data_IF_476724419152
#
_entry.id   IF_476724419152
#
_cell.length_a   1.000
_cell.length_b   1.000
_cell.length_c   1.000
_cell.angle_alpha   90.00
_cell.angle_beta   90.00
_cell.angle_gamma   90.00
#
_symmetry.space_group_name_H-M   'P 1'
#
loop_
_entity.id
_entity.type
_entity.pdbx_description
1 polymer ?
#
# COMPACT_ATOMS: atom_id res chain seq x y z
N UNK A 1 30.75 1.23 -16.24
CA UNK A 1 29.47 1.88 -16.68
C UNK A 1 28.97 2.73 -15.53
N UNK A 2 28.82 3.79 -15.88
CA UNK A 2 28.64 5.05 -14.93
C UNK A 2 27.24 4.25 -14.16
N UNK A 3 27.29 4.48 -12.87
CA UNK A 3 26.60 4.08 -12.19
C UNK A 3 25.25 5.29 -12.28
N UNK A 4 23.65 4.57 -12.22
CA UNK A 4 22.70 5.71 -12.15
C UNK A 4 22.43 6.33 -11.28
N UNK A 5 22.78 7.24 -10.57
CA UNK A 5 22.86 8.44 -9.25
C UNK A 5 21.43 8.92 -9.31
N UNK A 6 20.74 8.57 -8.10
CA UNK A 6 20.23 9.18 -7.77
C UNK A 6 20.35 10.62 -7.17
N UNK A 7 19.58 11.77 -6.90
CA UNK A 7 20.05 12.76 -6.12
C UNK A 7 19.05 13.34 -5.18
N UNK A 8 19.64 13.31 -3.85
CA UNK A 8 18.67 13.96 -2.80
C UNK A 8 18.96 15.37 -2.02
N UNK A 9 17.79 16.59 -2.21
CA UNK A 9 17.74 17.26 -1.56
C UNK A 9 17.21 17.65 -0.22
N UNK A 10 17.92 18.32 0.60
CA UNK A 10 17.34 18.27 2.14
C UNK A 10 17.11 19.86 2.52
N UNK A 11 16.12 19.58 2.70
CA UNK A 11 16.15 21.46 2.35
C UNK A 11 14.89 22.19 3.94
N UNK A 12 15.19 22.62 4.18
CA UNK A 12 14.86 23.61 5.11
C UNK A 12 13.24 24.69 4.49
N UNK A 13 12.44 24.38 5.31
CA UNK A 13 11.06 25.08 4.15
C UNK A 13 10.37 25.89 5.11
N UNK A 14 10.08 26.84 5.25
CA UNK A 14 9.09 27.56 5.54
C UNK A 14 7.50 26.96 5.57
N UNK A 15 6.40 26.87 6.20
CA UNK A 15 5.42 26.32 6.08
C UNK A 15 4.57 26.88 4.56
N UNK A 16 4.53 28.62 4.58
CA UNK A 16 3.84 29.06 3.47
C UNK A 16 4.41 28.79 2.29
N UNK A 17 5.69 28.12 2.19
CA UNK A 17 6.24 28.11 0.78
C UNK A 17 6.09 26.67 0.09
N UNK A 18 6.27 25.98 0.72
CA UNK A 18 5.92 24.36 0.89
C UNK A 18 5.15 24.04 -0.16
N UNK A 19 3.99 24.28 -0.38
CA UNK A 19 3.00 24.34 -1.79
C UNK A 19 3.62 24.48 -3.25
N UNK A 20 4.07 25.65 -3.35
CA UNK A 20 5.00 26.91 -4.37
C UNK A 20 6.19 26.03 -4.50
N UNK A 21 6.75 25.68 -3.60
CA UNK A 21 8.27 24.76 -3.94
C UNK A 21 8.19 23.56 -4.22
N UNK A 22 6.72 22.65 -4.03
CA UNK A 22 6.96 21.43 -4.33
C UNK A 22 6.14 21.56 -5.55
N UNK A 23 5.51 22.21 -6.17
CA UNK A 23 4.99 22.73 -7.37
C UNK A 23 6.20 22.75 -8.69
N UNK A 24 7.51 23.69 -8.16
CA UNK A 24 8.43 23.95 -8.79
C UNK A 24 9.18 23.16 -8.78
N UNK A 25 9.41 22.12 -7.91
CA UNK A 25 10.20 20.90 -7.98
C UNK A 25 9.77 19.80 -8.78
N UNK A 26 8.67 19.78 -9.21
CA UNK A 26 7.79 18.45 -9.88
C UNK A 26 8.09 18.77 -11.32
N UNK A 27 8.10 20.56 -11.57
CA UNK A 27 7.82 21.00 -13.12
C UNK A 27 10.24 20.69 -13.14
N UNK A 28 10.93 20.73 -12.15
CA UNK A 28 12.39 20.61 -12.21
C UNK A 28 12.71 19.16 -12.51
N UNK A 29 11.71 18.04 -12.35
CA UNK A 29 11.71 16.64 -12.17
C UNK A 29 12.44 15.80 -10.99
N UNK A 30 11.52 16.43 -9.92
CA UNK A 30 11.31 16.02 -8.90
C UNK A 30 10.32 14.75 -8.92
N UNK A 31 10.56 13.87 -8.77
CA UNK A 31 10.05 12.27 -8.71
C UNK A 31 9.34 12.01 -7.21
N UNK A 32 9.36 13.02 -6.04
CA UNK A 32 9.18 13.04 -4.73
C UNK A 32 9.35 14.33 -4.00
N UNK A 33 8.48 14.93 -3.52
CA UNK A 33 8.80 15.45 -2.17
C UNK A 33 8.32 14.83 -1.08
N UNK A 34 8.77 14.91 0.19
CA UNK A 34 8.29 14.69 1.53
C UNK A 34 8.60 15.36 2.19
N UNK A 35 8.02 15.37 3.49
CA UNK A 35 8.44 15.98 5.03
C UNK A 35 8.60 15.22 5.85
N UNK A 36 9.62 15.49 6.80
CA UNK A 36 9.56 14.93 7.99
C UNK A 36 8.81 15.38 8.71
N UNK A 37 7.99 14.13 9.55
CA UNK A 37 7.02 14.08 10.48
C UNK A 37 7.26 15.15 11.90
N UNK A 38 8.44 15.24 12.35
CA UNK A 38 8.95 15.30 13.78
C UNK A 38 10.01 16.37 13.49
N UNK A 39 9.60 17.52 13.90
CA UNK A 39 10.78 18.60 14.23
C UNK A 39 12.29 17.88 14.34
N UNK A 40 13.76 18.75 14.04
CA UNK A 40 13.39 19.67 13.06
C UNK A 40 12.66 18.80 11.56
N UNK A 41 11.73 19.96 11.18
CA UNK A 41 10.97 19.70 9.71
C UNK A 41 11.67 19.60 8.53
N UNK A 42 12.21 18.90 8.23
CA UNK A 42 13.42 18.97 6.80
C UNK A 42 12.64 18.51 6.06
N UNK A 43 12.47 18.90 4.79
CA UNK A 43 11.81 18.41 2.96
C UNK A 43 12.81 17.54 2.51
N UNK A 44 12.54 16.72 1.69
CA UNK A 44 13.34 16.03 0.92
C UNK A 44 12.73 15.99 -0.61
N UNK A 45 13.77 16.42 -1.56
CA UNK A 45 13.01 16.80 -3.02
C UNK A 45 13.93 15.37 -3.52
N UNK A 46 13.65 14.09 -4.28
CA UNK A 46 14.17 13.28 -5.22
C UNK A 46 14.25 13.70 -6.56
N UNK A 47 15.58 13.68 -7.06
CA UNK A 47 15.57 13.60 -8.51
C UNK A 47 16.67 12.21 -9.02
N UNK A 48 15.36 11.40 -9.83
CA UNK A 48 15.74 10.21 -10.95
C UNK A 48 16.95 10.24 -11.72
N UNK A 49 17.69 9.33 -11.55
CA UNK A 49 18.88 8.98 -12.36
C UNK A 49 18.60 9.78 -13.95
N UNK A 50 19.45 10.31 -14.78
CA UNK A 50 19.64 10.91 -16.12
C UNK A 50 18.62 11.88 -16.56
N UNK A 51 18.08 12.83 -15.36
CA UNK A 51 17.51 14.01 -15.84
C UNK A 51 18.42 15.22 -15.20
N UNK A 52 18.14 16.46 -15.64
CA UNK A 52 19.31 17.53 -15.32
C UNK A 52 18.50 17.67 -14.11
N UNK A 53 19.44 18.13 -12.91
CA UNK A 53 19.41 18.42 -11.55
C UNK A 53 19.17 19.51 -11.66
N UNK A 54 18.17 20.05 -10.78
CA UNK A 54 17.91 22.00 -11.00
C UNK A 54 19.22 22.30 -10.28
N UNK A 55 19.26 23.57 -10.96
CA UNK A 55 20.60 24.58 -10.47
C UNK A 55 19.34 25.11 -8.70
N UNK A 56 20.29 25.02 -7.72
CA UNK A 56 19.90 25.50 -6.63
C UNK A 56 19.77 26.93 -5.97
N UNK A 57 20.43 27.69 -6.93
CA UNK A 57 20.21 29.25 -7.44
C UNK A 57 18.62 29.44 -7.77
N UNK A 58 17.50 28.69 -8.36
CA UNK A 58 16.28 28.41 -8.31
C UNK A 58 15.87 28.56 -6.81
N UNK A 59 16.25 27.97 -5.78
CA UNK A 59 15.38 28.23 -4.45
C UNK A 59 15.12 29.40 -4.09
N UNK A 60 16.22 30.48 -3.80
CA UNK A 60 15.76 31.93 -4.20
C UNK A 60 14.50 33.25 -4.62
N UNK A 61 13.47 32.04 -5.33
CA UNK A 61 12.42 32.13 -5.58
C UNK A 61 11.55 32.24 -4.04
N UNK A 62 12.10 31.29 -3.75
CA UNK A 62 11.56 30.97 -2.19
C UNK A 62 11.62 31.88 -1.28
N UNK A 63 11.45 32.75 -0.50
CA UNK A 63 11.85 33.34 0.51
C UNK A 63 11.99 32.15 2.08
N UNK A 64 13.30 32.27 2.62
CA UNK A 64 13.12 31.10 3.39
C UNK A 64 13.46 29.69 3.43
N UNK A 65 13.41 29.27 2.26
CA UNK A 65 14.01 28.04 2.18
C UNK A 65 15.32 27.72 1.35
N UNK A 66 16.04 27.12 2.64
CA UNK A 66 17.56 26.46 2.43
C UNK A 66 17.83 25.19 2.25
N UNK A 67 18.84 24.61 0.93
CA UNK A 67 19.12 23.61 0.89
C UNK A 67 20.63 23.28 1.86
N UNK A 68 20.05 22.40 2.75
CA UNK A 68 20.78 22.04 4.09
C UNK A 68 22.13 21.35 3.31
N UNK A 69 21.74 19.87 2.18
CA UNK A 69 22.33 19.18 2.17
C UNK A 69 21.75 18.52 0.33
N UNK A 70 22.70 18.10 -0.35
CA UNK A 70 22.56 17.60 -1.88
C UNK A 70 23.38 16.09 -1.58
N UNK A 71 22.86 15.12 -1.19
CA UNK A 71 23.45 13.96 -2.19
C UNK A 71 23.20 13.14 -2.98
N UNK A 72 24.01 12.54 -3.34
CA UNK A 72 24.16 11.60 -4.74
C UNK A 72 23.96 9.97 -4.37
N UNK A 73 23.21 9.30 -4.58
CA UNK A 73 23.22 7.54 -3.88
C UNK A 73 22.60 6.99 -5.24
N UNK A 74 23.69 5.62 -5.10
CA UNK A 74 22.72 4.75 -6.13
C UNK A 74 21.57 4.07 -6.31
N UNK A 75 21.03 3.38 -7.06
CA UNK A 75 19.82 2.17 -6.57
C UNK A 75 20.02 1.18 -5.65
N UNK A 76 21.72 0.70 -5.88
CA UNK A 76 21.65 -0.04 -4.63
C UNK A 76 21.70 0.35 -3.25
N UNK A 77 22.09 1.87 -2.60
CA UNK A 77 22.51 2.22 -1.76
C UNK A 77 20.68 2.91 -1.35
N UNK A 78 19.83 3.08 -2.05
CA UNK A 78 18.55 3.03 -2.17
C UNK A 78 18.00 2.44 -1.09
N UNK A 79 18.11 1.21 -2.16
CA UNK A 79 17.70 -0.21 -1.50
C UNK A 79 18.35 -0.52 -0.44
N UNK A 80 19.60 -0.84 -0.06
CA UNK A 80 20.33 -1.01 1.24
C UNK A 80 19.84 0.00 2.63
N UNK A 81 19.67 0.96 1.91
CA UNK A 81 18.90 2.31 3.18
C UNK A 81 17.87 1.86 3.54
N UNK A 82 16.77 1.40 2.55
CA UNK A 82 15.59 0.75 2.54
C UNK A 82 15.63 -0.47 3.33
N UNK A 83 16.08 -1.11 3.67
CA UNK A 83 16.60 -2.77 3.82
C UNK A 83 17.05 -2.67 5.33
N UNK A 84 17.81 -1.22 6.04
CA UNK A 84 18.31 -1.18 7.00
C UNK A 84 17.20 -0.40 7.76
N UNK A 85 16.22 0.07 7.70
CA UNK A 85 14.86 0.51 8.26
C UNK A 85 13.77 -0.67 8.65
N UNK A 86 13.84 -1.77 7.77
CA UNK A 86 12.55 -2.70 7.77
C UNK A 86 13.05 -3.76 8.53
N UNK A 87 12.29 -3.78 10.26
CA UNK A 87 12.50 -4.93 10.79
C UNK A 87 10.97 -5.90 10.64
N UNK A 88 11.67 -7.51 11.50
CA UNK A 88 10.57 -8.10 11.49
C UNK A 88 9.26 -7.62 12.73
N UNK A 89 8.16 -8.21 11.94
CA UNK A 89 7.15 -7.36 13.14
C UNK A 89 5.99 -8.58 13.11
N UNK A 90 5.13 -8.35 14.18
CA UNK A 90 3.67 -8.97 14.50
C UNK A 90 2.35 -8.29 13.44
N UNK A 91 2.10 -8.99 12.75
CA UNK A 91 0.27 -8.42 12.66
C UNK A 91 -0.48 -9.48 13.20
N UNK A 92 -1.81 -8.71 13.87
CA UNK A 92 -2.62 -9.58 14.56
C UNK A 92 -2.06 -10.82 15.31
N UNK A 93 -3.02 -11.34 15.41
CA UNK A 93 -2.48 -13.17 16.26
C UNK A 93 -1.78 -14.10 15.46
N UNK A 94 -2.25 -14.07 14.16
CA UNK A 94 -1.51 -15.31 13.30
C UNK A 94 -0.28 -15.11 12.35
N UNK A 95 -0.48 -13.42 11.86
CA UNK A 95 0.82 -12.91 10.89
C UNK A 95 2.00 -12.94 11.75
N UNK A 96 3.62 -13.24 10.99
CA UNK A 96 4.80 -12.70 11.65
C UNK A 96 5.06 -12.03 9.94
N UNK A 97 5.77 -10.94 9.76
CA UNK A 97 6.07 -10.69 8.74
C UNK A 97 7.56 -10.35 8.92
N UNK A 98 8.63 -10.51 7.81
CA UNK A 98 9.71 -10.67 7.76
C UNK A 98 10.37 -9.94 6.50
N UNK A 99 11.55 -9.46 6.26
CA UNK A 99 12.09 -9.31 5.20
C UNK A 99 12.90 -10.50 4.72
N UNK A 100 13.28 -10.59 3.19
CA UNK A 100 14.13 -11.55 2.61
C UNK A 100 15.13 -11.79 3.50
N UNK A 101 15.73 -10.82 4.39
CA UNK A 101 17.14 -10.69 5.07
C UNK A 101 17.29 -11.08 6.02
N UNK A 102 15.99 -11.16 7.08
CA UNK A 102 16.08 -11.96 8.28
C UNK A 102 15.91 -13.28 8.05
N UNK A 103 16.79 -14.05 8.57
CA UNK A 103 16.97 -15.27 8.00
C UNK A 103 16.42 -16.03 9.89
N UNK A 104 16.11 -15.13 10.90
CA UNK A 104 15.27 -15.60 12.19
C UNK A 104 14.37 -16.76 11.88
N UNK A 105 14.18 -17.41 12.59
CA UNK A 105 12.66 -18.01 12.50
C UNK A 105 11.58 -17.25 12.96
N UNK A 106 10.71 -17.37 12.09
CA UNK A 106 9.30 -16.59 13.03
C UNK A 106 9.07 -17.45 14.19
N UNK A 107 8.67 -16.55 15.04
CA UNK A 107 7.81 -17.10 16.07
C UNK A 107 6.44 -18.14 15.88
N UNK A 108 7.10 -19.23 16.81
CA UNK A 108 6.37 -20.29 16.59
C UNK A 108 4.05 -20.15 16.68
N UNK A 109 3.36 -21.07 15.70
CA UNK A 109 2.39 -20.81 16.35
C UNK A 109 2.11 -19.54 14.75
N UNK A 110 2.66 -18.90 14.67
CA UNK A 110 2.23 -17.77 13.75
C UNK A 110 2.42 -18.47 11.94
N UNK A 111 1.70 -17.44 11.00
CA UNK A 111 2.00 -17.74 9.56
C UNK A 111 3.25 -16.57 9.65
N UNK A 112 4.42 -17.46 8.85
CA UNK A 112 5.78 -16.15 8.89
C UNK A 112 5.77 -16.13 7.40
N UNK A 113 5.07 -14.92 7.27
CA UNK A 113 5.17 -14.54 5.95
C UNK A 113 6.97 -13.92 5.54
N UNK A 114 7.32 -14.21 4.42
CA UNK A 114 8.66 -13.30 4.23
C UNK A 114 8.38 -12.07 2.76
N UNK A 115 8.95 -11.08 2.66
CA UNK A 115 8.52 -10.17 2.18
C UNK A 115 9.76 -9.35 1.74
N UNK A 116 9.72 -8.90 0.54
CA UNK A 116 11.15 -7.79 -0.17
C UNK A 116 10.31 -6.70 -0.52
N UNK A 117 10.85 -5.73 0.84
CA UNK A 117 10.17 -4.57 0.85
C UNK A 117 10.99 -3.89 0.03
N UNK A 118 10.29 -3.12 -1.42
CA UNK A 118 11.02 -2.43 -2.32
C UNK A 118 10.76 -2.35 -3.54
N UNK A 119 9.80 -3.51 -3.95
CA UNK A 119 9.55 -3.88 -5.31
C UNK A 119 7.86 -3.03 -5.49
N UNK A 120 7.51 -3.24 -4.87
CA UNK A 120 5.91 -2.09 -4.92
C UNK A 120 5.39 -2.22 -3.40
N UNK A 121 4.36 -1.11 -3.76
CA UNK A 121 3.56 -0.91 -1.96
C UNK A 121 2.79 -2.21 -1.82
N UNK A 122 3.02 -2.50 -0.32
CA UNK A 122 1.83 -2.84 0.32
C UNK A 122 2.92 -4.29 0.71
N UNK A 123 3.93 -4.07 1.42
CA UNK A 123 4.84 -4.96 2.24
C UNK A 123 4.70 -5.19 3.11
N UNK A 124 3.22 -5.04 3.75
CA UNK A 124 2.70 -5.20 5.25
C UNK A 124 3.34 -4.15 6.11
N UNK A 125 4.72 -3.55 6.01
CA UNK A 125 5.22 -2.36 7.11
C UNK A 125 4.26 -1.01 7.19
N UNK A 126 3.56 -0.79 6.21
CA UNK A 126 2.45 0.12 6.59
C UNK A 126 1.34 -0.37 7.44
N UNK A 127 0.42 0.60 8.24
CA UNK A 127 -0.51 0.64 9.26
C UNK A 127 -1.87 -0.01 8.48
N UNK A 128 -1.72 1.08 6.86
CA UNK A 128 -3.06 0.07 6.57
C UNK A 128 -2.95 -1.00 5.75
N UNK A 129 -1.83 -1.82 5.63
CA UNK A 129 -1.78 -3.28 5.43
C UNK A 129 -2.08 -4.33 6.74
N UNK A 130 -1.62 -3.93 7.72
CA UNK A 130 -1.42 -4.34 9.04
C UNK A 130 -2.92 -4.24 9.44
N UNK A 131 -3.98 -3.14 9.76
CA UNK A 131 -5.07 -3.18 9.86
C UNK A 131 -5.92 -4.23 8.98
N UNK A 132 -5.68 -3.81 8.06
CA UNK A 132 -6.69 -5.08 6.67
C UNK A 132 -5.85 -6.48 7.52
N UNK A 133 -4.87 -7.06 7.25
CA UNK A 133 -4.49 -8.29 7.99
C UNK A 133 -4.82 -8.83 8.97
N UNK A 134 -5.43 -7.62 9.92
CA UNK A 134 -6.54 -8.02 11.19
C UNK A 134 -7.73 -8.23 11.10
N UNK A 135 -8.16 -7.43 9.81
CA UNK A 135 -9.55 -7.37 9.90
C UNK A 135 -9.87 -8.73 9.18
N UNK A 136 -8.95 -9.80 8.17
CA UNK A 136 -8.74 -10.52 7.60
C UNK A 136 -8.64 -11.97 8.53
N UNK A 137 -8.28 -11.44 9.68
CA UNK A 137 -8.17 -12.64 10.78
C UNK A 137 -9.17 -13.10 11.26
N UNK A 138 -9.81 -11.82 11.69
CA UNK A 138 -11.18 -11.76 11.81
C UNK A 138 -12.44 -12.69 11.51
N UNK A 139 -12.25 -11.97 9.95
CA UNK A 139 -13.02 -12.81 8.97
C UNK A 139 -12.97 -14.50 8.82
N UNK A 140 -11.25 -14.88 9.02
CA UNK A 140 -11.42 -16.04 9.00
C UNK A 140 -11.65 -17.02 10.11
N UNK A 141 -11.48 -16.56 11.45
CA UNK A 141 -11.92 -16.58 12.76
C UNK A 141 -13.55 -16.78 12.16
N UNK A 142 -14.29 -16.03 12.07
CA UNK A 142 -15.99 -16.32 11.48
C UNK A 142 -16.40 -17.12 10.56
N UNK A 143 -15.32 -17.88 9.24
CA UNK A 143 -15.95 -18.47 8.35
C UNK A 143 -16.33 -17.52 7.35
N UNK A 144 -16.03 -16.36 7.09
CA UNK A 144 -16.72 -15.42 6.30
C UNK A 144 -16.11 -14.95 4.99
N UNK A 145 -14.44 -15.86 4.71
CA UNK A 145 -13.62 -15.87 3.29
C UNK A 145 -14.15 -16.95 2.71
N UNK A 146 -15.04 -17.83 2.30
CA UNK A 146 -15.99 -18.17 1.90
C UNK A 146 -16.00 -17.86 0.41
N UNK A 147 -16.06 -18.36 -1.02
CA UNK A 147 -16.53 -17.86 -1.89
C UNK A 147 -15.45 -16.89 -2.72
N UNK A 148 -15.63 -16.32 -3.88
CA UNK A 148 -14.33 -15.55 -4.28
C UNK A 148 -14.09 -13.90 -4.35
N UNK A 149 -12.57 -13.86 -3.79
CA UNK A 149 -12.51 -12.54 -3.23
C UNK A 149 -11.93 -11.47 -4.53
N UNK A 150 -11.91 -10.33 -4.13
CA UNK A 150 -11.59 -9.91 -5.10
C UNK A 150 -10.66 -8.86 -4.78
N UNK A 151 -9.32 -8.58 -4.79
CA UNK A 151 -8.18 -7.32 -4.27
C UNK A 151 -8.01 -6.59 -5.23
N UNK A 152 -8.15 -4.87 -4.91
CA UNK A 152 -8.19 -3.99 -5.52
C UNK A 152 -7.11 -3.21 -5.59
N UNK A 153 -6.23 -2.87 -6.21
CA UNK A 153 -5.14 -2.09 -5.77
C UNK A 153 -3.92 -2.59 -5.22
N UNK A 154 -4.08 -4.14 -5.36
CA UNK A 154 -3.52 -5.18 -4.87
C UNK A 154 -1.63 -5.21 -5.06
N UNK A 155 -1.17 -4.39 -5.79
CA UNK A 155 0.59 -4.07 -5.34
C UNK A 155 1.13 -5.60 -5.23
N UNK A 156 1.73 -5.92 -3.93
CA UNK A 156 2.86 -7.16 -4.13
C UNK A 156 1.52 -8.40 -3.76
N UNK A 157 0.83 -8.07 -3.60
CA UNK A 157 -0.87 -9.30 -3.31
C UNK A 157 -0.43 -9.87 -2.31
N UNK A 158 0.13 -9.22 -0.67
CA UNK A 158 0.41 -9.53 0.28
C UNK A 158 -1.18 -9.65 0.72
N UNK A 159 -2.05 -8.90 0.75
CA UNK A 159 -3.36 -9.08 1.63
C UNK A 159 -4.30 -9.95 0.78
N UNK A 160 -4.11 -10.73 -0.89
CA UNK A 160 -4.65 -11.70 -1.24
C UNK A 160 -3.96 -12.69 -1.02
N UNK A 161 -2.42 -12.90 -0.46
CA UNK A 161 -1.87 -14.19 0.13
C UNK A 161 -2.42 -14.71 1.44
N UNK A 162 -2.70 -12.90 2.33
CA UNK A 162 -2.75 -13.83 3.81
C UNK A 162 -4.26 -14.08 3.86
N UNK A 163 -5.58 -13.40 2.76
CA UNK A 163 -6.82 -14.32 2.46
C UNK A 163 -6.93 -15.35 2.19
N UNK A 164 -6.07 -15.95 1.42
CA UNK A 164 -5.68 -17.67 1.14
C UNK A 164 -4.86 -18.29 2.17
N UNK A 165 -4.08 -17.53 3.05
CA UNK A 165 -3.41 -18.77 3.85
C UNK A 165 -4.55 -18.86 5.42
N UNK A 166 -5.46 -18.06 5.87
CA UNK A 166 -6.65 -17.89 6.20
C UNK A 166 -7.80 -18.73 5.65
N UNK A 167 -7.60 -19.07 4.82
CA UNK A 167 -8.63 -20.46 3.97
C UNK A 167 -9.73 -19.71 3.11
N UNK A 168 -9.23 -18.46 2.68
CA UNK A 168 -10.19 -17.70 1.22
C UNK A 168 -9.27 -18.50 -0.33
N UNK A 169 -10.57 -18.36 -0.81
CA UNK A 169 -10.18 -19.29 -1.93
C UNK A 169 -10.97 -18.89 -3.31
N UNK A 170 -10.65 -18.62 -5.16
CA UNK A 170 -10.64 -17.87 -5.91
C UNK A 170 -10.34 -16.60 -5.95
N UNK A 171 -9.49 -16.61 -4.90
CA UNK A 171 -8.83 -14.76 -4.98
C UNK A 171 -8.44 -14.38 -6.40
N UNK A 172 -8.93 -13.46 -7.01
CA UNK A 172 -8.29 -12.47 -7.99
C UNK A 172 -7.70 -11.06 -7.57
N UNK A 173 -7.01 -11.35 -8.41
CA UNK A 173 -6.03 -9.74 -7.44
C UNK A 173 -5.73 -9.19 -8.71
N UNK A 174 -5.96 -7.64 -9.07
CA UNK A 174 -5.40 -6.78 -10.21
C UNK A 174 -5.02 -5.26 -9.86
N UNK A 175 -3.79 -4.87 -9.88
CA UNK A 175 -3.61 -3.47 -9.74
C UNK A 175 -3.60 -2.68 -11.11
N UNK A 176 -3.03 -1.33 -11.41
CA UNK A 176 -3.19 -0.44 -12.53
C UNK A 176 -1.90 -0.46 -12.99
N UNK A 177 -0.78 -0.68 -11.63
CA UNK A 177 0.48 -0.87 -12.18
C UNK A 177 1.15 -2.53 -13.11
N UNK A 178 1.67 -2.14 -14.17
CA UNK A 178 2.23 -3.43 -14.54
C UNK A 178 3.23 -3.80 -13.51
N UNK A 179 4.09 -3.15 -12.73
CA UNK A 179 5.16 -4.30 -11.63
C UNK A 179 4.26 -4.44 -11.00
N UNK A 180 3.58 -4.63 -10.39
CA UNK A 180 2.50 -5.46 -9.54
C UNK A 180 2.43 -7.12 -10.00
N UNK A 181 2.73 -7.55 -11.07
CA UNK A 181 2.92 -8.71 -11.59
C UNK A 181 4.23 -9.35 -10.92
N UNK A 182 5.47 -9.32 -11.30
CA UNK A 182 6.60 -9.28 -11.18
C UNK A 182 6.38 -9.56 -9.20
N UNK A 183 5.59 -8.38 -8.70
CA UNK A 183 5.65 -8.80 -7.02
C UNK A 183 4.97 -9.99 -6.96
N UNK A 184 4.06 -9.71 -7.00
CA UNK A 184 3.61 -10.94 -6.91
C UNK A 184 4.14 -12.29 -6.89
N UNK A 185 4.60 -12.23 -8.16
CA UNK A 185 4.94 -13.49 -8.54
C UNK A 185 6.17 -14.00 -7.31
N UNK A 186 6.85 -12.77 -7.28
CA UNK A 186 8.03 -12.89 -6.23
C UNK A 186 8.02 -13.29 -4.53
N UNK A 187 6.40 -12.57 -4.06
CA UNK A 187 5.48 -12.79 -3.20
C UNK A 187 5.26 -14.29 -2.89
N UNK A 188 4.70 -14.91 -3.74
CA UNK A 188 4.25 -16.14 -4.24
C UNK A 188 5.54 -17.40 -3.99
N UNK A 189 6.76 -17.00 -4.82
CA UNK A 189 7.91 -17.45 -4.71
C UNK A 189 8.74 -17.54 -3.03
N UNK A 190 8.95 -16.29 -2.75
CA UNK A 190 9.34 -16.36 -0.77
C UNK A 190 8.48 -16.79 -0.67
N UNK A 191 7.36 -17.14 -0.28
CA UNK A 191 6.15 -17.86 0.85
C UNK A 191 5.91 -19.26 0.19
N UNK A 192 6.36 -20.12 -0.68
CA UNK A 192 6.12 -21.19 -1.09
C UNK A 192 6.07 -22.54 -0.39
N UNK A 193 6.83 -22.66 0.59
CA UNK A 193 6.72 -23.17 1.74
C UNK A 193 5.50 -23.31 2.22
N UNK A 194 4.64 -21.90 2.54
CA UNK A 194 3.18 -22.43 3.10
C UNK A 194 2.41 -22.61 1.92
N UNK A 195 2.69 -22.70 0.58
CA UNK A 195 1.72 -22.84 -0.09
C UNK A 195 1.22 -24.66 -0.49
N UNK A 196 2.35 -25.11 -0.87
CA UNK A 196 2.38 -26.78 -0.40
C UNK A 196 1.97 -27.22 -1.76
N UNK A 197 2.19 -26.07 -3.11
CA UNK A 197 2.26 -26.57 -4.26
C UNK A 197 1.13 -25.69 -4.95
N UNK A 198 -0.08 -25.12 -3.84
CA UNK A 198 -1.59 -24.45 -4.30
C UNK A 198 -0.78 -22.90 -5.13
N UNK A 199 -1.44 -22.54 -5.98
CA UNK A 199 -1.41 -21.36 -6.53
C UNK A 199 -2.34 -20.38 -5.71
N UNK A 200 -1.99 -19.25 -4.96
CA UNK A 200 -2.80 -18.27 -3.98
C UNK A 200 -4.22 -17.77 -4.72
N UNK A 201 -3.56 -17.01 -5.70
CA UNK A 201 -4.32 -16.27 -6.48
C UNK A 201 -4.20 -15.83 -7.47
N UNK A 202 -5.20 -15.51 -8.46
CA UNK A 202 -4.88 -15.06 -10.02
C UNK A 202 -4.71 -13.56 -9.89
N UNK A 203 -3.36 -13.23 -10.61
CA UNK A 203 -2.85 -11.62 -10.85
C UNK A 203 -3.63 -11.12 -12.45
N UNK A 204 -3.48 -9.78 -12.53
CA UNK A 204 -3.55 -9.38 -13.90
C UNK A 204 -3.29 -7.56 -13.42
N UNK A 205 -3.07 -6.85 -14.78
CA UNK A 205 -2.69 -5.74 -14.68
C UNK A 205 -4.51 -5.00 -15.48
N UNK A 206 -5.25 -3.95 -14.83
CA UNK A 206 -6.16 -3.99 -15.15
C UNK A 206 -6.80 -2.79 -14.56
N UNK A 207 -8.06 -2.61 -14.33
CA UNK A 207 -9.36 -1.91 -13.61
C UNK A 207 -10.12 -2.70 -13.97
N UNK A 208 -10.98 -2.40 -12.42
CA UNK A 208 -12.54 -2.90 -12.07
C UNK A 208 -13.39 -3.19 -13.27
N UNK A 209 -13.12 -2.36 -14.49
CA UNK A 209 -13.84 -2.78 -15.57
C UNK A 209 -13.51 -3.69 -16.49
N UNK A 210 -12.07 -4.54 -15.83
CA UNK A 210 -11.66 -5.50 -17.28
C UNK A 210 -12.86 -6.70 -17.07
N UNK A 211 -12.76 -7.08 -18.05
CA UNK A 211 -13.70 -8.66 -18.25
C UNK A 211 -13.36 -9.82 -17.35
N UNK A 212 -12.31 -9.81 -16.94
CA UNK A 212 -11.94 -10.75 -15.38
C UNK A 212 -12.45 -10.34 -14.16
N UNK A 213 -13.42 -9.17 -14.22
CA UNK A 213 -14.21 -8.73 -13.09
C UNK A 213 -15.57 -9.25 -13.36
N UNK A 214 -15.95 -9.88 -13.60
CA UNK A 214 -17.31 -10.68 -13.40
C UNK A 214 -18.80 -10.67 -12.39
N UNK A 215 -17.56 -10.60 -11.36
CA UNK A 215 -18.63 -10.56 -10.17
C UNK A 215 -19.58 -11.54 -9.64
N UNK A 216 -20.67 -11.86 -9.10
CA UNK A 216 -20.32 -10.92 -7.45
C UNK A 216 -19.53 -11.50 -6.57
N UNK A 217 -18.74 -10.75 -6.16
CA UNK A 217 -17.54 -11.59 -5.12
C UNK A 217 -18.44 -11.06 -3.62
N UNK A 218 -18.59 -12.06 -2.86
CA UNK A 218 -18.47 -12.12 -1.63
C UNK A 218 -17.65 -11.31 -0.77
N UNK A 219 -16.43 -11.11 -1.48
CA UNK A 219 -15.15 -10.71 -0.17
C UNK A 219 -14.68 -9.47 -1.32
N UNK A 220 -14.50 -8.18 -1.40
CA UNK A 220 -14.04 -6.69 -1.82
C UNK A 220 -12.92 -6.22 -0.55
N UNK A 221 -11.43 -6.43 -1.06
CA UNK A 221 -10.14 -5.35 -0.36
C UNK A 221 -10.03 -4.67 -1.08
N UNK A 222 -9.59 -3.33 -0.77
CA UNK A 222 -9.42 -2.14 -1.44
C UNK A 222 -8.36 -1.39 -0.37
N UNK A 223 -6.89 -1.49 -0.40
CA UNK A 223 -6.33 -0.86 0.64
C UNK A 223 -5.18 0.61 -0.11
N UNK A 224 -6.06 1.56 -1.04
CA UNK A 224 -5.84 2.16 -1.40
C UNK A 224 -6.41 4.28 -0.91
N UNK A 225 -5.90 4.85 -1.48
CA UNK A 225 -6.13 6.40 -1.35
C UNK A 225 -7.59 6.16 -1.31
N UNK A 226 -8.18 7.10 -0.21
CA UNK A 226 -9.97 6.86 -0.51
C UNK A 226 -10.45 7.77 -1.79
N UNK A 227 -9.82 8.91 -1.84
CA UNK A 227 -10.35 9.86 -3.42
C UNK A 227 -10.38 8.25 -4.57
N UNK A 228 -9.46 7.49 -4.64
CA UNK A 228 -9.51 6.32 -5.21
C UNK A 228 -10.65 5.44 -4.98
N UNK A 229 -10.91 4.68 -3.96
CA UNK A 229 -12.54 4.75 -3.00
C UNK A 229 -13.27 5.00 -3.66
N UNK A 230 -13.72 6.28 -3.43
CA UNK A 230 -14.97 6.93 -3.68
C UNK A 230 -14.99 6.81 -5.39
N UNK A 231 -14.11 7.03 -6.03
CA UNK A 231 -14.62 6.85 -8.02
C UNK A 231 -14.73 5.61 -7.84
N UNK A 232 -14.33 4.56 -7.53
CA UNK A 232 -14.69 3.35 -7.88
C UNK A 232 -15.77 2.26 -6.80
N UNK A 233 -16.43 3.22 -5.90
CA UNK A 233 -17.16 2.63 -4.97
C UNK A 233 -18.67 2.35 -5.92
N UNK A 234 -19.07 3.27 -6.57
CA UNK A 234 -20.02 2.67 -7.64
C UNK A 234 -19.83 1.26 -8.09
N UNK A 235 -18.66 1.00 -9.12
CA UNK A 235 -18.61 -0.21 -9.79
C UNK A 235 -18.51 -1.08 -8.63
N UNK A 236 -17.62 -1.03 -7.80
CA UNK A 236 -17.62 -2.10 -6.05
C UNK A 236 -18.40 -2.46 -6.19
N UNK A 237 -19.94 -1.54 -5.80
CA UNK A 237 -20.89 -2.27 -5.75
C UNK A 237 -21.65 -2.88 -6.40
N UNK A 238 -21.77 -2.76 -7.68
CA UNK A 238 -22.13 -3.75 -9.21
C UNK A 238 -21.72 -5.23 -9.05
N UNK A 239 -20.10 -5.15 -8.17
CA UNK A 239 -19.88 -6.53 -8.68
C UNK A 239 -19.62 -7.24 -6.75
N UNK A 240 -20.09 -6.43 -6.20
CA UNK A 240 -20.13 -7.04 -4.59
C UNK A 240 -21.31 -8.25 -4.71
N UNK A 241 -21.42 -8.93 -3.72
CA UNK A 241 -22.66 -9.72 -3.39
C UNK A 241 -23.22 -9.35 -2.67
N UNK A 242 -24.77 -9.01 -2.43
CA UNK A 242 -25.80 -8.98 -1.33
C UNK A 242 -25.19 -9.69 -0.46
N UNK A 243 -24.93 -8.85 1.40
CA UNK A 243 -24.58 -9.41 2.27
C UNK A 243 -22.65 -9.63 2.32
N UNK A 244 -22.05 -9.60 0.74
CA UNK A 244 -20.99 -9.69 1.08
C UNK A 244 -20.15 -8.29 1.83
N UNK A 245 -18.49 -8.96 2.02
CA UNK A 245 -17.95 -7.82 3.00
C UNK A 245 -17.14 -7.08 2.09
N UNK A 246 -16.56 -5.82 2.47
CA UNK A 246 -15.57 -5.14 2.38
C UNK A 246 -14.54 -4.42 3.12
N UNK A 247 -13.18 -4.88 3.16
CA UNK A 247 -12.47 -4.06 3.76
C UNK A 247 -11.66 -3.35 2.99
N UNK A 248 -12.11 -1.43 3.77
CA UNK A 248 -11.77 -0.49 3.25
C UNK A 248 -10.38 0.06 4.00
N UNK A 249 -9.35 0.39 3.61
CA UNK A 249 -8.29 1.05 4.00
C UNK A 249 -6.96 2.21 2.82
N UNK A 250 -6.01 2.54 3.33
CA UNK A 250 -5.50 3.68 2.91
C UNK A 250 -5.97 5.17 2.99
N UNK A 251 -6.94 5.15 4.18
CA UNK A 251 -7.73 6.51 4.33
C UNK A 251 -6.79 6.81 5.82
N UNK A 252 -6.93 8.13 5.85
CA UNK A 252 -6.78 8.96 7.11
C UNK A 252 -7.66 9.04 8.45
N UNK A 253 -7.17 9.16 9.24
CA UNK A 253 -8.34 8.97 10.19
C UNK A 253 -9.23 10.43 10.72
N UNK A 254 -8.43 11.30 10.07
CA UNK A 254 -9.00 12.58 9.64
C UNK A 254 -10.35 12.86 8.70
N UNK A 255 -10.12 11.29 7.84
CA UNK A 255 -11.12 11.53 6.81
C UNK A 255 -12.39 10.95 7.27
N UNK A 256 -12.30 9.85 8.27
CA UNK A 256 -13.09 8.91 8.70
C UNK A 256 -14.20 9.08 7.91
N UNK A 257 -15.19 10.35 8.96
CA UNK A 257 -16.91 10.45 9.18
C UNK A 257 -17.11 10.47 6.99
N UNK A 258 -16.40 11.16 6.32
CA UNK A 258 -16.44 11.64 4.74
C UNK A 258 -16.18 9.99 4.83
N UNK A 259 -15.31 9.07 4.43
CA UNK A 259 -15.45 8.07 4.62
C UNK A 259 -16.91 6.69 4.92
N UNK A 260 -17.21 7.07 5.87
CA UNK A 260 -18.20 6.59 6.01
C UNK A 260 -19.60 6.99 5.41
N UNK A 261 -19.57 8.11 4.72
CA UNK A 261 -20.76 8.64 4.15
C UNK A 261 -20.20 8.34 2.85
N UNK A 262 -19.18 8.28 2.12
CA UNK A 262 -19.47 7.58 0.70
C UNK A 262 -19.36 6.45 0.41
N UNK A 263 -19.04 5.33 1.17
CA UNK A 263 -19.24 3.40 1.62
C UNK A 263 -21.38 3.97 1.88
N UNK A 264 -21.47 4.23 2.82
CA UNK A 264 -23.34 4.24 3.33
C UNK A 264 -23.74 4.77 1.86
N UNK A 265 -23.24 5.81 1.01
CA UNK A 265 -24.42 6.31 -0.12
C UNK A 265 -24.70 5.00 -1.09
N UNK A 266 -23.00 4.15 -1.06
CA UNK A 266 -23.34 3.22 -2.08
C UNK A 266 -23.63 2.04 -1.90
N UNK A 267 -24.34 1.77 -0.65
CA UNK A 267 -24.81 0.87 0.04
C UNK A 267 -24.10 -0.25 0.68
N UNK A 268 -22.85 0.06 0.96
CA UNK A 268 -22.27 -0.53 1.70
C UNK A 268 -22.19 0.06 3.36
N UNK A 269 -23.09 -0.85 4.82
CA UNK A 269 -23.00 -0.45 5.49
C UNK A 269 -21.82 -0.65 6.45
N UNK A 270 -20.95 0.30 7.35
CA UNK A 270 -19.81 -0.12 7.93
C UNK A 270 -20.33 -0.97 9.13
N UNK A 271 -19.54 -2.08 9.72
CA UNK A 271 -20.45 -2.80 11.02
C UNK A 271 -18.91 -2.41 11.84
N UNK A 272 -17.29 -1.77 11.03
CA UNK A 272 -16.18 -1.94 11.71
C UNK A 272 -15.08 -0.97 11.43
N UNK A 273 -14.53 -0.02 12.60
CA UNK A 273 -13.84 0.66 12.20
C UNK A 273 -12.75 0.72 12.69
N UNK A 274 -11.36 0.59 12.21
CA UNK A 274 -10.10 0.17 13.16
C UNK A 274 -8.67 1.15 12.85
N UNK A 275 -8.15 1.78 13.76
CA UNK A 275 -7.43 2.98 13.60
C UNK A 275 -5.74 2.47 14.09
N UNK A 276 -4.92 2.45 13.39
CA UNK A 276 -3.54 2.24 13.62
C UNK A 276 -2.50 3.63 13.56
N UNK A 277 -2.22 4.29 14.31
CA UNK A 277 -1.48 5.59 14.10
C UNK A 277 -2.37 6.76 13.43
N UNK A 278 -2.29 7.22 12.11
CA UNK A 278 -2.81 8.21 11.50
C UNK A 278 -4.22 7.32 10.87
N UNK A 279 -3.69 6.04 10.40
CA UNK A 279 -4.71 5.27 9.07
C UNK A 279 -5.40 4.56 9.81
N UNK A 280 -6.75 4.56 8.95
CA UNK A 280 -7.78 3.55 9.41
C UNK A 280 -8.33 2.36 8.38
N UNK A 281 -9.26 1.17 9.11
CA UNK A 281 -9.82 -0.03 7.89
C UNK A 281 -10.90 0.31 8.25
N UNK A 282 -11.49 0.10 7.15
CA UNK A 282 -13.14 0.16 7.66
C UNK A 282 -13.54 -1.12 7.11
N UNK A 283 -13.98 -2.25 7.96
CA UNK A 283 -15.15 -3.32 7.46
C UNK A 283 -16.39 -2.88 7.21
N UNK A 284 -17.33 -3.21 5.76
CA UNK A 284 -18.20 -3.05 5.75
C UNK A 284 -19.12 -4.32 4.94
N UNK A 285 -19.96 -4.11 5.17
CA UNK A 285 -21.50 -5.12 4.56
C UNK A 285 -21.74 -5.08 3.45
N UNK A 286 -22.37 -5.24 1.80
CA UNK A 286 -23.22 -5.21 0.79
C UNK A 286 -24.29 -5.26 1.53
N UNK A 287 -25.02 -3.98 1.82
CA UNK A 287 -27.02 -4.32 2.02
C UNK A 287 -27.13 -4.04 0.53
N UNK A 288 -27.79 -5.36 0.35
CA UNK A 288 -28.69 -5.77 -0.46
C UNK A 288 -29.75 -4.16 -0.98
N UNK A 289 -29.89 -3.43 -2.09
CA UNK A 289 -30.46 -2.43 -2.63
C UNK A 289 -31.69 -3.21 -2.77
#
# INVERSE_FOLDING_TARGET
MVQATHLRWKLEVPDPQEEALCAWLDEEGSSAFYREADPPRACFAYFPPGQAVPDPVGLGRFPGVVLLEAEAFGDEDWLAKSREGFDSFKVGSRFHVRPLWDDRPGPEGRIDLVVNPGLAFGTGGHETTRLCMELLEELGAEKRLEGPILDIGSGTGILSLAAFLLGGRQISAFDIDPDCGPAMDELIQLNAHLLKGAKPYDSFVGTLDHPRVAGPYPGLLANILLVTIQDLLPRMAEVSAPGGWLIASGILAECTDEALVSLAAQGFRPDKVVKEGEWIAILATRVAA
#
